data_IF_135708035065
#
_entry.id   IF_135708035065
#
_cell.length_a   1.000
_cell.length_b   1.000
_cell.length_c   1.000
_cell.angle_alpha   90.00
_cell.angle_beta   90.00
_cell.angle_gamma   90.00
#
_symmetry.space_group_name_H-M   'P 1'
#
loop_
_entity.id
_entity.type
_entity.pdbx_description
1 polymer ?
#
# COMPACT_ATOMS: atom_id res chain seq x y z
N UNK A 1 47.38 -61.56 -21.19
CA UNK A 1 47.71 -61.34 -20.37
C UNK A 1 46.84 -59.60 -19.56
N UNK A 2 47.07 -59.58 -18.52
CA UNK A 2 46.90 -58.35 -18.01
C UNK A 2 46.82 -56.69 -18.94
N UNK A 3 46.10 -55.75 -18.47
CA UNK A 3 44.82 -55.26 -17.50
C UNK A 3 44.07 -54.12 -18.75
N UNK A 4 43.02 -53.91 -18.25
CA UNK A 4 42.38 -53.00 -17.14
C UNK A 4 42.95 -51.70 -16.55
N UNK A 5 42.45 -50.66 -17.72
CA UNK A 5 42.15 -49.24 -16.67
C UNK A 5 40.49 -48.94 -16.31
N UNK A 6 40.39 -48.57 -15.81
CA UNK A 6 39.18 -48.04 -15.13
C UNK A 6 39.06 -46.48 -14.48
N UNK A 7 38.26 -45.87 -15.15
CA UNK A 7 38.10 -44.94 -14.17
C UNK A 7 36.15 -44.31 -14.81
N UNK A 8 35.49 -44.54 -13.75
CA UNK A 8 33.98 -44.08 -13.09
C UNK A 8 33.98 -42.56 -13.88
N UNK A 9 32.62 -42.37 -14.26
CA UNK A 9 32.17 -40.64 -14.47
C UNK A 9 30.80 -41.09 -14.34
N UNK A 10 29.79 -41.38 -13.85
CA UNK A 10 28.78 -40.99 -13.00
C UNK A 10 27.96 -39.54 -12.98
N UNK A 11 27.08 -39.15 -13.52
CA UNK A 11 25.93 -37.80 -12.93
C UNK A 11 25.01 -37.81 -13.95
N UNK A 12 23.62 -38.07 -13.44
CA UNK A 12 22.23 -36.90 -13.36
C UNK A 12 21.74 -36.80 -15.00
N UNK A 13 20.43 -37.05 -14.96
CA UNK A 13 19.60 -36.57 -15.37
C UNK A 13 18.88 -35.21 -14.71
N UNK A 14 18.39 -34.27 -15.76
CA UNK A 14 17.98 -33.11 -15.22
C UNK A 14 17.20 -32.08 -16.56
N UNK A 15 16.00 -31.60 -16.67
CA UNK A 15 14.69 -31.77 -16.54
C UNK A 15 14.26 -31.66 -17.18
N UNK A 16 12.77 -31.47 -17.75
CA UNK A 16 11.80 -30.55 -19.26
C UNK A 16 10.83 -29.64 -18.15
N UNK A 17 10.96 -28.80 -18.77
CA UNK A 17 9.93 -27.58 -19.08
C UNK A 17 10.68 -26.42 -19.44
N UNK A 18 9.74 -25.47 -20.68
CA UNK A 18 10.24 -24.65 -21.14
C UNK A 18 8.63 -23.65 -21.38
N UNK A 19 7.50 -22.98 -20.46
CA UNK A 19 6.76 -23.08 -20.62
C UNK A 19 7.02 -21.53 -19.60
N UNK A 20 7.38 -20.96 -19.40
CA UNK A 20 7.15 -19.62 -18.83
C UNK A 20 7.81 -17.98 -19.71
N UNK A 21 6.77 -18.16 -20.97
CA UNK A 21 6.71 -16.79 -21.90
C UNK A 21 5.36 -16.54 -21.54
N UNK A 22 4.70 -15.37 -20.30
CA UNK A 22 3.07 -14.82 -19.79
C UNK A 22 3.30 -14.42 -18.86
N UNK A 23 4.37 -13.54 -18.43
CA UNK A 23 3.93 -13.00 -16.76
C UNK A 23 4.69 -10.95 -17.65
N UNK A 24 3.80 -11.19 -18.61
CA UNK A 24 3.56 -9.54 -18.57
C UNK A 24 3.07 -8.86 -17.28
N UNK A 25 3.87 -8.28 -16.34
CA UNK A 25 3.62 -7.34 -15.48
C UNK A 25 2.74 -6.28 -16.17
N UNK A 26 1.60 -6.42 -15.64
CA UNK A 26 0.71 -5.28 -16.09
C UNK A 26 1.30 -3.94 -15.08
N UNK A 27 1.59 -2.93 -15.35
CA UNK A 27 1.88 -2.16 -14.24
C UNK A 27 0.65 -1.70 -13.86
N UNK A 28 -0.01 -1.73 -12.63
CA UNK A 28 -1.04 -1.13 -12.43
C UNK A 28 -0.51 0.01 -12.38
N UNK A 29 -0.38 0.98 -13.22
CA UNK A 29 -0.72 2.45 -13.19
C UNK A 29 -1.49 3.06 -11.87
N UNK A 30 -1.16 3.47 -10.67
CA UNK A 30 -2.03 3.49 -9.76
C UNK A 30 -2.30 5.45 -10.73
N UNK A 31 -3.36 5.94 -10.55
CA UNK A 31 -3.69 7.23 -11.11
C UNK A 31 -2.90 8.30 -10.21
N UNK A 32 -1.51 8.84 -10.67
CA UNK A 32 -1.40 9.98 -9.82
C UNK A 32 -2.07 10.98 -9.24
N UNK A 33 -1.90 10.36 -8.17
CA UNK A 33 -2.49 11.58 -7.19
C UNK A 33 -2.13 12.80 -6.29
N UNK A 34 -2.34 14.01 -7.01
CA UNK A 34 -2.41 15.05 -7.46
C UNK A 34 -2.54 15.40 -5.24
N UNK A 35 -1.99 16.43 -4.97
CA UNK A 35 -2.48 16.83 -3.25
C UNK A 35 -3.53 17.59 -3.69
N UNK A 36 -4.26 17.87 -4.87
CA UNK A 36 -5.76 18.78 -4.73
C UNK A 36 -7.15 17.27 -4.82
N UNK A 37 -6.75 16.05 -5.38
CA UNK A 37 -8.05 14.65 -4.93
C UNK A 37 -7.76 14.63 -2.99
N UNK A 38 -6.89 15.05 -2.39
CA UNK A 38 -6.88 14.40 -1.01
C UNK A 38 -7.12 15.61 -0.17
N UNK A 39 -7.85 15.53 0.98
CA UNK A 39 -8.19 16.94 2.44
C UNK A 39 -6.92 17.06 2.78
N UNK A 40 -6.03 17.79 2.62
CA UNK A 40 -5.03 18.17 3.07
C UNK A 40 -5.38 17.94 5.29
N UNK A 41 -6.47 18.04 5.70
CA UNK A 41 -6.29 17.73 7.18
C UNK A 41 -7.57 16.55 6.98
N UNK A 42 -7.58 15.58 7.98
CA UNK A 42 -8.90 15.20 8.47
C UNK A 42 -8.90 15.16 10.14
N UNK A 43 -9.90 15.35 10.56
CA UNK A 43 -10.62 15.12 11.79
C UNK A 43 -11.25 13.57 12.05
N UNK A 44 -10.41 13.34 13.06
CA UNK A 44 -10.51 12.13 13.44
C UNK A 44 -10.65 11.68 14.96
N UNK A 45 -12.06 11.46 15.52
CA UNK A 45 -11.31 11.05 17.15
C UNK A 45 -11.37 9.53 17.01
N UNK A 46 -10.10 9.41 18.34
CA UNK A 46 -9.51 8.41 18.62
C UNK A 46 -9.45 8.10 20.07
N UNK A 47 -10.06 7.03 20.57
CA UNK A 47 -9.90 6.77 22.30
C UNK A 47 -10.38 7.97 22.70
N UNK A 48 -11.74 9.20 22.83
CA UNK A 48 -11.61 10.22 23.25
C UNK A 48 -11.26 11.25 22.84
N UNK A 49 -10.52 11.67 22.16
CA UNK A 49 -9.43 12.71 21.63
C UNK A 49 -9.63 13.00 20.17
N UNK A 50 -10.21 14.08 19.72
CA UNK A 50 -9.81 14.62 18.41
C UNK A 50 -8.90 14.84 17.78
N UNK A 51 -8.24 14.11 17.16
CA UNK A 51 -6.78 14.50 16.29
C UNK A 51 -6.94 15.09 15.18
N UNK A 52 -6.21 15.85 14.69
CA UNK A 52 -6.05 16.11 13.13
C UNK A 52 -4.31 15.45 12.61
N UNK A 53 -5.12 14.40 11.65
CA UNK A 53 -4.33 13.94 10.69
C UNK A 53 -4.06 15.42 9.14
N UNK A 54 -3.13 14.99 9.24
CA UNK A 54 -2.63 15.76 7.99
C UNK A 54 -1.49 15.50 7.03
N UNK A 55 -2.31 15.63 5.95
CA UNK A 55 -1.63 14.62 4.55
C UNK A 55 -0.24 14.97 4.26
N UNK A 56 0.72 14.24 4.75
CA UNK A 56 2.21 14.31 4.63
C UNK A 56 2.30 13.87 3.34
N UNK A 57 2.03 12.93 2.72
CA UNK A 57 2.53 12.48 1.09
C UNK A 57 2.02 11.76 0.47
N UNK A 58 2.12 11.85 -0.59
CA UNK A 58 1.20 10.75 -1.57
C UNK A 58 2.44 9.85 -2.23
N UNK A 59 2.33 8.51 -2.21
CA UNK A 59 3.30 7.59 -2.90
C UNK A 59 2.41 7.44 -4.79
N UNK A 60 3.45 6.91 -5.41
CA UNK A 60 3.21 6.35 -6.46
C UNK A 60 2.75 5.42 -6.84
N UNK A 61 2.21 4.76 -5.76
CA UNK A 61 1.07 3.54 -5.76
C UNK A 61 -0.34 4.65 -5.21
N UNK A 62 -0.31 6.03 -5.61
CA UNK A 62 -1.42 6.79 -4.93
C UNK A 62 -2.14 6.72 -3.95
N UNK A 63 -1.27 5.95 -2.81
CA UNK A 63 -1.77 5.73 -1.55
C UNK A 63 -1.48 7.04 -0.87
N UNK A 64 -2.28 7.94 0.00
CA UNK A 64 -2.01 9.22 0.63
C UNK A 64 -2.21 8.59 1.88
N UNK A 65 -0.87 9.04 2.66
CA UNK A 65 -0.47 8.96 4.00
C UNK A 65 -0.63 10.33 4.98
N UNK A 66 -1.47 9.72 6.05
CA UNK A 66 -1.47 10.72 6.96
C UNK A 66 -0.86 10.73 8.30
N UNK A 67 -0.32 11.69 9.03
CA UNK A 67 0.24 11.80 10.01
C UNK A 67 -0.42 13.18 11.28
N UNK A 68 -0.69 12.36 12.70
CA UNK A 68 -0.52 13.43 13.35
C UNK A 68 0.65 13.85 14.52
N UNK A 69 0.74 15.09 15.28
CA UNK A 69 1.45 15.70 15.89
C UNK A 69 1.81 14.80 16.74
N UNK A 70 1.44 13.71 17.39
CA UNK A 70 1.83 12.85 18.09
C UNK A 70 2.25 11.10 17.61
N UNK A 71 2.82 11.60 15.79
CA UNK A 71 3.17 10.25 15.68
C UNK A 71 2.31 9.03 14.81
N UNK A 72 0.80 9.42 15.26
CA UNK A 72 -0.16 8.12 14.83
C UNK A 72 -0.76 8.81 12.96
N UNK A 73 -0.39 7.36 12.34
CA UNK A 73 -0.25 7.88 11.00
C UNK A 73 -1.49 6.61 10.64
N UNK A 74 -2.28 7.25 9.43
CA UNK A 74 -2.82 6.65 8.68
C UNK A 74 -2.75 6.32 7.04
N UNK A 75 -3.72 5.26 6.33
CA UNK A 75 -3.55 5.65 5.14
C UNK A 75 -5.26 5.38 4.33
N UNK A 76 -5.09 6.44 3.10
CA UNK A 76 -6.09 6.20 2.36
C UNK A 76 -5.82 6.51 0.54
N UNK A 77 -6.77 5.82 -0.34
CA UNK A 77 -6.64 5.99 -1.16
C UNK A 77 -8.03 6.61 -2.21
N UNK A 78 -7.73 7.27 -3.30
CA UNK A 78 -9.12 7.89 -3.78
C UNK A 78 -10.45 7.33 -3.98
N UNK A 79 -9.93 5.94 -4.23
CA UNK A 79 -11.26 5.03 -4.11
C UNK A 79 -11.21 3.93 -2.88
N UNK A 80 -10.22 4.28 -2.00
CA UNK A 80 -10.23 3.21 -0.79
C UNK A 80 -10.89 3.66 0.34
N UNK A 81 -10.41 3.15 1.52
CA UNK A 81 -10.92 3.58 3.12
C UNK A 81 -9.94 3.94 3.76
N UNK A 82 -10.27 4.90 4.31
CA UNK A 82 -9.11 4.82 5.13
C UNK A 82 -8.95 3.88 6.75
N UNK A 83 -7.77 3.79 6.48
CA UNK A 83 -7.05 2.54 7.63
C UNK A 83 -5.42 3.07 8.09
N UNK A 84 -5.47 2.55 9.54
CA UNK A 84 -4.52 2.81 10.29
C UNK A 84 -3.32 2.00 9.76
N UNK A 85 -2.28 2.72 9.65
CA UNK A 85 -0.74 2.19 10.36
C UNK A 85 -0.30 1.59 11.63
N UNK A 86 0.09 0.13 11.29
CA UNK A 86 0.91 -0.51 12.22
C UNK A 86 -0.36 -0.92 13.43
N UNK A 87 -1.72 -1.08 13.64
CA UNK A 87 -2.36 -1.68 14.29
C UNK A 87 -3.87 -1.52 14.00
N UNK A 88 -4.61 -1.92 14.83
CA UNK A 88 -6.18 -1.85 15.11
C UNK A 88 -6.90 -0.76 15.77
N UNK A 89 -7.15 0.24 14.90
CA UNK A 89 -7.56 1.59 15.69
C UNK A 89 -9.22 1.49 15.12
N UNK A 90 -9.86 1.66 16.22
CA UNK A 90 -11.33 1.86 15.99
C UNK A 90 -11.60 3.35 16.40
N UNK A 91 -11.04 4.26 15.26
CA UNK A 91 -11.18 5.73 15.48
C UNK A 91 -12.63 6.15 14.48
N UNK A 92 -13.02 6.99 14.38
CA UNK A 92 -13.87 7.45 13.95
C UNK A 92 -14.02 7.96 12.51
N UNK A 93 -13.24 7.53 12.01
CA UNK A 93 -12.57 7.97 10.38
C UNK A 93 -12.18 6.14 10.31
N UNK A 94 -12.30 5.44 10.89
CA UNK A 94 -11.40 3.73 10.22
C UNK A 94 -12.69 3.62 9.37
N UNK A 95 -12.44 2.47 7.86
CA UNK A 95 -12.93 1.97 7.10
C UNK A 95 -13.71 3.15 6.01
N UNK A 96 -13.73 4.61 6.63
CA UNK A 96 -14.76 5.22 5.65
C UNK A 96 -13.80 5.80 4.46
N UNK A 97 -14.45 5.89 3.02
CA UNK A 97 -13.91 6.79 1.96
C UNK A 97 -13.74 7.88 2.08
N UNK A 98 -13.20 8.46 1.04
CA UNK A 98 -13.04 10.18 1.20
C UNK A 98 -13.98 10.78 0.90
N UNK A 99 -15.70 10.37 0.08
CA UNK A 99 -16.31 10.79 0.53
C UNK A 99 -17.00 10.88 1.30
N UNK A 100 -17.20 9.31 2.31
CA UNK A 100 -17.68 9.33 3.27
C UNK A 100 -17.24 10.37 4.72
N UNK A 101 -15.69 10.67 4.33
CA UNK A 101 -14.98 11.98 5.13
C UNK A 101 -15.50 13.20 5.07
N UNK A 102 -15.30 13.31 3.51
CA UNK A 102 -16.41 14.50 3.17
C UNK A 102 -17.83 14.87 3.97
N UNK A 103 -18.41 13.76 3.63
CA UNK A 103 -20.03 13.91 3.69
C UNK A 103 -20.50 14.28 5.59
N UNK A 104 -19.15 13.39 6.07
CA UNK A 104 -18.79 13.47 8.07
C UNK A 104 -18.45 15.03 8.37
N UNK A 105 -18.54 15.53 7.60
CA UNK A 105 -17.46 16.89 7.48
C UNK A 105 -16.42 16.60 8.36
N UNK A 106 -15.52 15.45 8.33
CA UNK A 106 -14.19 15.31 9.59
C UNK A 106 -13.04 15.61 8.15
N UNK A 107 -13.30 15.11 6.78
CA UNK A 107 -12.10 16.07 5.36
C UNK A 107 -12.00 17.48 5.09
N UNK A 108 -11.02 18.01 5.04
CA UNK A 108 -10.91 19.29 4.88
C UNK A 108 -9.82 19.89 3.61
N UNK A 109 -10.16 19.84 2.41
CA UNK A 109 -9.58 20.56 1.24
C UNK A 109 -8.62 21.82 1.48
N UNK A 110 -7.76 22.03 0.56
CA UNK A 110 -7.22 23.26 0.70
C UNK A 110 -8.02 24.00 -0.42
N UNK A 111 -8.24 25.59 0.43
CA UNK A 111 -8.62 26.45 -0.94
C UNK A 111 -8.28 26.17 -2.17
N UNK A 112 -8.89 26.38 -3.30
CA UNK A 112 -8.86 26.46 -4.36
C UNK A 112 -8.54 28.00 -5.07
#
# INVERSE_FOLDING_TARGET
MKARWLFTGTVFAVIAQSSLAGMYSAEAHAQDGSFEDFPFLVRCELSGMVRAYYLSKIGPDGVAVYITPDNQAGTITMRGKAEPVGGDWSGSCAGKTLEQLRSAGQAYDLPQ
#
